data_IF_448623517167
#
_entry.id   IF_448623517167
#
_cell.length_a   1.000
_cell.length_b   1.000
_cell.length_c   1.000
_cell.angle_alpha   90.00
_cell.angle_beta   90.00
_cell.angle_gamma   90.00
#
_symmetry.space_group_name_H-M   'P 1'
#
loop_
_entity.id
_entity.type
_entity.pdbx_description
1 polymer ?
#
# COMPACT_ATOMS: atom_id res chain seq x y z
N UNK A 1 26.58 14.11 -16.48
CA UNK A 1 27.10 12.91 -15.72
C UNK A 1 25.96 12.40 -16.25
N UNK A 2 25.98 10.75 -16.56
CA UNK A 2 24.71 9.98 -17.43
C UNK A 2 23.82 9.27 -16.63
N UNK A 3 22.56 9.76 -16.22
CA UNK A 3 21.65 9.16 -15.61
C UNK A 3 21.63 7.91 -16.13
N UNK A 4 22.07 6.81 -15.27
CA UNK A 4 22.48 5.63 -15.78
C UNK A 4 21.28 4.95 -15.02
N UNK A 5 20.37 5.07 -15.77
CA UNK A 5 18.88 4.63 -15.17
C UNK A 5 19.03 3.10 -14.81
N UNK A 6 18.68 2.75 -13.41
CA UNK A 6 18.48 1.37 -13.22
C UNK A 6 17.70 0.32 -13.91
N UNK A 7 18.06 -0.47 -14.86
CA UNK A 7 17.03 -1.15 -15.28
C UNK A 7 16.64 -2.41 -14.84
N UNK A 8 15.46 -2.83 -14.65
CA UNK A 8 15.34 -4.60 -14.09
C UNK A 8 15.63 -5.46 -15.19
N UNK A 9 15.58 -6.59 -15.26
CA UNK A 9 16.13 -7.93 -15.80
C UNK A 9 15.24 -8.12 -16.72
N UNK A 10 13.80 -7.40 -16.97
CA UNK A 10 13.01 -6.80 -18.40
C UNK A 10 13.52 -5.44 -18.84
N UNK A 11 14.39 -5.61 -18.77
CA UNK A 11 15.02 -4.21 -19.86
C UNK A 11 13.97 -2.94 -19.35
N UNK A 12 12.89 -2.58 -18.48
CA UNK A 12 12.43 -1.62 -17.61
C UNK A 12 13.11 -0.76 -16.60
N UNK A 13 12.95 0.64 -16.54
CA UNK A 13 13.45 1.75 -16.24
C UNK A 13 12.69 1.67 -14.94
N UNK A 14 13.67 1.39 -13.45
CA UNK A 14 13.17 1.30 -12.12
C UNK A 14 13.85 2.99 -11.82
N UNK A 15 12.87 3.84 -10.90
CA UNK A 15 12.27 4.32 -10.31
C UNK A 15 13.57 4.74 -9.09
N UNK A 16 13.80 6.02 -8.89
CA UNK A 16 14.54 6.02 -7.61
C UNK A 16 14.03 5.15 -6.40
N UNK A 17 14.77 4.30 -5.68
CA UNK A 17 14.20 3.73 -4.24
C UNK A 17 13.51 2.43 -5.03
N UNK A 18 13.38 1.83 -6.24
CA UNK A 18 13.47 0.44 -6.74
C UNK A 18 14.41 -0.01 -6.88
N UNK A 19 14.14 -1.09 -6.56
CA UNK A 19 15.36 -2.48 -7.37
C UNK A 19 14.55 -3.87 -6.75
N UNK A 20 15.49 -4.84 -7.78
CA UNK A 20 14.62 -5.99 -7.70
C UNK A 20 15.73 -6.96 -7.17
N UNK A 21 15.81 -8.05 -6.87
CA UNK A 21 16.29 -8.91 -6.09
C UNK A 21 16.26 -9.86 -6.84
N UNK A 22 17.43 -10.54 -6.60
CA UNK A 22 18.25 -12.07 -7.39
C UNK A 22 16.95 -13.28 -7.32
N UNK A 23 15.80 -13.22 -6.67
CA UNK A 23 14.48 -13.78 -6.47
C UNK A 23 13.64 -13.49 -7.80
N UNK A 24 13.88 -12.15 -8.22
CA UNK A 24 12.86 -11.50 -9.07
C UNK A 24 11.60 -10.99 -8.48
N UNK A 25 11.55 -10.75 -6.78
CA UNK A 25 11.00 -9.64 -6.37
C UNK A 25 11.22 -8.41 -6.42
N UNK A 26 10.67 -7.12 -6.79
CA UNK A 26 10.63 -5.70 -7.07
C UNK A 26 10.64 -5.38 -4.83
N UNK A 27 11.49 -4.66 -4.85
CA UNK A 27 11.74 -3.59 -3.60
C UNK A 27 11.81 -2.09 -3.34
N UNK A 28 10.84 -1.44 -2.72
CA UNK A 28 11.06 0.27 -2.66
C UNK A 28 11.89 0.53 -1.44
N UNK A 29 12.64 0.80 -1.09
CA UNK A 29 12.90 1.84 -0.07
C UNK A 29 12.57 2.87 0.00
N UNK A 30 12.08 3.34 1.11
CA UNK A 30 11.76 4.71 1.29
C UNK A 30 12.08 5.03 2.48
N UNK A 31 11.90 6.38 3.17
CA UNK A 31 11.90 7.07 4.54
C UNK A 31 10.92 7.65 4.73
N UNK A 32 10.64 6.57 6.03
CA UNK A 32 8.93 7.26 6.98
C UNK A 32 9.28 8.55 7.40
N UNK A 33 8.24 8.67 7.80
CA UNK A 33 7.95 9.92 8.65
C UNK A 33 8.79 10.28 9.77
N UNK A 34 9.04 8.86 10.95
CA UNK A 34 10.06 8.97 11.77
C UNK A 34 11.34 8.73 11.20
N UNK A 35 11.89 9.37 9.77
CA UNK A 35 12.81 9.20 9.06
C UNK A 35 13.88 7.61 8.81
N UNK A 36 13.29 7.04 9.39
CA UNK A 36 13.58 5.39 9.16
C UNK A 36 13.27 4.84 8.13
N UNK A 37 14.52 4.26 7.58
CA UNK A 37 14.47 3.34 6.19
C UNK A 37 13.47 2.46 6.10
N UNK A 38 12.45 1.89 4.97
CA UNK A 38 11.36 0.66 5.11
C UNK A 38 11.48 0.74 3.54
N UNK A 39 11.47 -1.23 4.15
CA UNK A 39 11.46 -1.86 2.83
C UNK A 39 10.36 -2.32 2.31
N UNK A 40 9.82 -2.30 1.29
CA UNK A 40 8.44 -2.47 0.78
C UNK A 40 9.01 -3.52 -0.37
N UNK A 41 8.03 -4.91 -0.29
CA UNK A 41 8.05 -6.31 -1.38
C UNK A 41 7.30 -6.03 -1.88
N UNK A 42 6.95 -6.34 -3.66
CA UNK A 42 6.05 -6.89 -4.39
C UNK A 42 6.39 -8.05 -5.36
N UNK A 43 5.85 -8.81 -5.55
CA UNK A 43 6.30 -9.64 -7.01
C UNK A 43 6.05 -8.83 -8.39
N UNK A 44 4.98 -7.84 -8.26
CA UNK A 44 4.86 -7.48 -9.53
C UNK A 44 5.23 -6.11 -9.51
N UNK A 45 5.63 -5.19 -10.74
CA UNK A 45 6.17 -3.76 -10.63
C UNK A 45 5.19 -3.04 -11.29
N UNK A 46 4.40 -3.09 -11.77
CA UNK A 46 2.94 -2.52 -12.54
C UNK A 46 2.32 -3.30 -12.05
N UNK A 47 0.67 -2.89 -12.39
CA UNK A 47 -0.14 -3.52 -11.84
C UNK A 47 -0.53 -4.93 -13.11
N UNK A 48 -0.04 -4.79 -14.07
CA UNK A 48 -0.47 -5.16 -15.54
C UNK A 48 0.29 -7.04 -15.42
N UNK A 49 1.33 -6.49 -14.71
CA UNK A 49 1.88 -8.00 -14.61
C UNK A 49 1.56 -9.38 -13.96
N UNK A 50 1.91 -10.18 -14.43
CA UNK A 50 1.69 -11.82 -13.87
C UNK A 50 2.25 -11.94 -12.45
N UNK A 51 1.45 -12.74 -11.51
CA UNK A 51 1.95 -12.89 -10.51
C UNK A 51 2.32 -13.99 -10.09
N UNK A 52 3.57 -14.89 -10.26
CA UNK A 52 3.82 -16.27 -10.35
C UNK A 52 2.99 -17.78 -9.62
N UNK A 53 3.04 -18.30 -10.87
CA UNK A 53 1.78 -19.60 -10.20
C UNK A 53 2.47 -19.75 -9.01
N UNK A 54 0.78 -20.15 -7.98
CA UNK A 54 0.80 -20.59 -7.02
C UNK A 54 1.38 -19.44 -5.50
N UNK A 55 1.65 -18.36 -5.78
CA UNK A 55 1.88 -17.37 -4.81
C UNK A 55 0.61 -16.25 -4.80
N UNK A 56 0.40 -15.69 -3.75
CA UNK A 56 -0.54 -14.92 -3.23
C UNK A 56 -0.64 -13.80 -4.20
N UNK A 57 -1.92 -13.12 -4.83
CA UNK A 57 -1.71 -12.01 -5.59
C UNK A 57 -1.60 -10.96 -4.61
N UNK A 58 -0.74 -10.12 -4.93
CA UNK A 58 -0.34 -8.81 -3.80
C UNK A 58 -0.09 -7.11 -5.18
N UNK A 59 -0.70 -6.40 -4.05
CA UNK A 59 -0.48 -5.36 -5.15
C UNK A 59 0.34 -4.65 -5.97
N UNK A 60 0.87 -4.06 -6.96
CA UNK A 60 2.13 -3.84 -7.71
C UNK A 60 2.82 -2.81 -6.85
N UNK A 61 4.15 -2.51 -6.94
CA UNK A 61 5.14 -2.09 -6.36
C UNK A 61 4.66 -0.73 -6.18
N UNK A 62 4.16 -0.14 -7.45
CA UNK A 62 3.99 1.15 -8.01
C UNK A 62 2.65 1.85 -7.50
N UNK A 63 2.12 0.95 -7.07
CA UNK A 63 0.63 1.33 -5.85
C UNK A 63 1.13 1.32 -4.71
N UNK A 64 1.59 0.71 -4.14
CA UNK A 64 2.10 0.63 -2.88
C UNK A 64 3.23 1.88 -2.85
N UNK A 65 3.82 2.02 -3.81
CA UNK A 65 5.06 3.52 -3.87
C UNK A 65 3.86 4.81 -3.43
N UNK A 66 2.22 4.72 -4.38
CA UNK A 66 1.47 5.63 -4.77
C UNK A 66 1.02 5.89 -3.11
N UNK A 67 0.61 4.78 -2.63
CA UNK A 67 0.13 4.66 -1.35
C UNK A 67 0.95 5.65 -0.37
N UNK A 68 1.86 4.69 -0.40
CA UNK A 68 2.86 5.30 0.84
C UNK A 68 3.00 7.06 0.49
N UNK A 69 3.70 7.58 -0.80
CA UNK A 69 3.44 8.72 -0.77
C UNK A 69 2.59 9.66 -0.36
N UNK A 70 1.01 8.87 -0.74
CA UNK A 70 -0.48 9.55 -0.33
C UNK A 70 0.02 9.53 1.28
N UNK A 71 0.23 8.74 1.82
CA UNK A 71 0.03 8.70 3.25
C UNK A 71 1.49 9.87 3.86
N UNK A 72 2.41 9.51 3.32
CA UNK A 72 3.37 10.13 3.87
C UNK A 72 3.15 12.12 3.64
N UNK A 73 2.30 12.30 2.20
CA UNK A 73 2.08 13.87 2.36
C UNK A 73 0.97 14.31 3.70
N UNK A 74 0.13 13.50 4.13
CA UNK A 74 -0.98 12.93 4.68
C UNK A 74 -0.24 13.09 6.29
N UNK A 75 0.69 13.22 6.39
CA UNK A 75 1.46 12.44 7.90
C UNK A 75 0.93 11.30 8.57
N UNK A 76 0.57 10.10 7.73
CA UNK A 76 0.34 9.26 8.25
C UNK A 76 1.17 8.29 8.19
N UNK A 77 1.74 7.41 9.84
CA UNK A 77 2.50 6.61 10.11
C UNK A 77 2.27 5.27 8.91
N UNK A 78 2.87 4.66 8.42
CA UNK A 78 2.62 3.97 7.86
C UNK A 78 3.46 2.04 8.07
N UNK A 79 4.70 2.55 8.85
CA UNK A 79 5.09 1.51 10.40
C UNK A 79 4.48 0.99 11.42
N UNK A 80 3.77 1.73 11.75
CA UNK A 80 3.02 1.36 12.84
C UNK A 80 1.89 0.25 13.22
N UNK A 81 0.82 -0.29 12.09
CA UNK A 81 -0.21 -0.47 11.68
C UNK A 81 -1.57 0.10 12.23
N UNK A 82 -1.67 0.98 12.01
CA UNK A 82 -3.02 2.06 12.65
C UNK A 82 -3.84 2.67 11.35
N UNK A 83 -4.87 1.89 11.03
CA UNK A 83 -6.35 2.30 10.01
C UNK A 83 -6.17 4.05 10.19
N UNK A 84 -7.02 4.63 9.95
CA UNK A 84 -7.74 6.00 9.56
C UNK A 84 -8.98 5.78 10.40
N UNK A 85 -9.45 6.70 11.36
CA UNK A 85 -10.40 6.69 11.89
C UNK A 85 -11.86 6.83 10.83
N UNK A 86 -11.46 6.82 9.43
CA UNK A 86 -12.49 6.82 8.18
C UNK A 86 -12.99 5.18 7.70
N UNK A 87 -11.21 5.12 7.78
CA UNK A 87 -10.73 3.35 7.00
C UNK A 87 -11.79 2.36 8.34
N UNK A 88 -11.49 2.86 9.90
CA UNK A 88 -12.40 2.27 11.03
C UNK A 88 -14.12 2.11 10.43
N UNK A 89 -14.30 3.33 9.72
CA UNK A 89 -15.83 3.49 10.10
C UNK A 89 -16.81 2.98 9.28
N UNK A 90 -16.21 2.14 7.99
CA UNK A 90 -16.48 1.74 6.84
C UNK A 90 -16.45 0.15 7.32
N UNK A 91 -15.39 0.01 7.72
CA UNK A 91 -15.52 -1.44 8.31
C UNK A 91 -16.34 -1.88 9.31
N UNK A 92 -16.87 -1.15 10.22
CA UNK A 92 -17.70 -1.16 11.17
C UNK A 92 -18.42 -1.45 10.71
N UNK A 93 -19.39 -0.72 9.30
CA UNK A 93 -21.02 -0.83 8.88
C UNK A 93 -20.81 -1.94 8.13
N UNK A 94 -19.82 -2.50 7.46
CA UNK A 94 -19.88 -3.55 6.35
C UNK A 94 -19.99 -5.06 7.79
N UNK A 95 -19.56 -4.83 8.54
CA UNK A 95 -19.71 -5.95 9.64
C UNK A 95 -21.35 -6.25 10.25
N UNK A 96 -22.13 -5.25 10.28
CA UNK A 96 -23.05 -4.99 10.55
C UNK A 96 -24.14 -5.46 9.87
N UNK A 97 -23.99 -6.66 8.56
CA UNK A 97 -25.15 -7.28 7.73
C UNK A 97 -25.94 -8.17 8.36
N UNK A 98 -25.89 -8.41 9.81
CA UNK A 98 -27.03 -8.77 10.65
C UNK A 98 -27.63 -8.44 11.47
N UNK A 99 -27.70 -6.87 11.80
CA UNK A 99 -28.38 -6.98 12.90
C UNK A 99 -30.22 -6.48 12.46
N UNK A 100 -30.94 -6.72 12.98
CA UNK A 100 -32.23 -7.16 12.92
C UNK A 100 -32.46 -5.35 13.43
N UNK A 101 -33.57 -5.18 12.16
CA UNK A 101 -34.20 -3.78 12.12
C UNK A 101 -35.15 -3.53 13.52
N UNK A 102 -34.29 -3.27 14.81
CA UNK A 102 -34.80 -3.16 16.01
C UNK A 102 -34.00 -1.94 17.43
N UNK A 103 -33.57 -1.08 16.34
CA UNK A 103 -32.69 0.06 17.39
C UNK A 103 -32.65 1.11 16.39
N UNK A 104 -33.80 1.78 15.63
CA UNK A 104 -33.81 3.26 16.03
C UNK A 104 -34.07 3.93 17.41
N UNK A 105 -33.75 4.62 17.45
CA UNK A 105 -33.89 5.58 18.57
C UNK A 105 -33.05 6.93 18.73
N UNK A 106 -33.17 7.60 18.01
CA UNK A 106 -33.99 8.82 18.54
C UNK A 106 -33.61 9.60 19.43
N UNK A 107 -33.45 10.77 19.04
CA UNK A 107 -32.73 11.92 20.38
C UNK A 107 -32.12 13.17 19.88
N UNK A 108 -32.97 14.11 19.73
CA UNK A 108 -32.60 15.48 20.03
C UNK A 108 -34.09 16.09 19.44
N UNK A 109 -35.45 16.10 20.36
CA UNK A 109 -36.29 17.32 20.76
C UNK A 109 -35.74 18.27 21.85
N UNK A 110 -35.50 19.54 21.46
CA UNK A 110 -35.48 20.72 22.15
C UNK A 110 -34.79 21.83 21.70
#
# INVERSE_FOLDING_TARGET
>A
MSNVKRKDSKNRNLRNGESQRKDGRYVYKYTDIYGKPQFIYSWKLVPTDKTPAGKRDDISLREKEAQIKKDLNDGIDTAGGKMTVCQLYDKKNSQRKNIKRATEKDDSIL
#
